data_IF_402744673138
#
_entry.id   IF_402744673138
#
_cell.length_a   1.000
_cell.length_b   1.000
_cell.length_c   1.000
_cell.angle_alpha   90.00
_cell.angle_beta   90.00
_cell.angle_gamma   90.00
#
_symmetry.space_group_name_H-M   'P 1'
#
loop_
_entity.id
_entity.type
_entity.pdbx_description
1 polymer ?
#
# COMPACT_ATOMS: atom_id res chain seq x y z
N UNK A 1 41.35 1.62 1.79
CA UNK A 1 40.22 2.17 2.05
C UNK A 1 38.88 1.30 1.47
N UNK A 2 37.85 0.85 2.46
CA UNK A 2 36.90 0.13 2.17
C UNK A 2 35.52 0.80 1.04
N UNK A 3 35.55 0.46 -0.01
CA UNK A 3 34.47 0.93 -1.06
C UNK A 3 33.25 0.86 -0.29
N UNK A 4 32.29 1.80 -0.04
CA UNK A 4 30.90 1.53 0.46
C UNK A 4 30.18 0.91 -0.66
N UNK A 5 29.62 0.17 -0.54
CA UNK A 5 28.90 -1.09 -1.48
C UNK A 5 27.32 -0.04 -1.50
N UNK A 6 27.15 0.18 -2.83
CA UNK A 6 26.15 1.06 -3.10
C UNK A 6 24.90 0.03 -3.36
N UNK A 7 23.86 0.17 -2.29
CA UNK A 7 22.54 -0.74 -2.12
C UNK A 7 21.18 -0.30 -2.02
N UNK A 8 20.17 -0.47 -2.40
CA UNK A 8 19.06 0.34 -1.90
C UNK A 8 18.69 0.45 -0.09
N UNK A 9 19.36 -0.11 0.42
CA UNK A 9 18.99 -0.31 2.09
C UNK A 9 20.47 0.91 2.88
N UNK A 10 21.52 0.65 1.85
CA UNK A 10 22.37 2.08 2.02
C UNK A 10 21.78 3.43 1.54
N UNK A 11 20.55 3.67 0.65
CA UNK A 11 20.31 4.54 0.10
C UNK A 11 19.05 5.15 0.94
N UNK A 12 18.79 4.14 1.73
CA UNK A 12 17.27 4.29 2.63
C UNK A 12 15.74 3.43 2.13
N UNK A 13 16.60 2.66 1.27
CA UNK A 13 15.56 2.19 0.96
C UNK A 13 15.55 0.48 1.53
N UNK A 14 14.86 0.12 2.62
CA UNK A 14 15.02 -1.15 3.15
C UNK A 14 13.83 -2.58 2.70
N UNK A 15 14.39 -3.21 1.40
CA UNK A 15 13.51 -3.78 0.74
C UNK A 15 12.67 -4.87 1.92
N UNK A 16 13.91 -5.41 2.72
CA UNK A 16 13.87 -6.39 3.26
C UNK A 16 12.59 -6.09 4.30
N UNK A 17 13.00 -4.76 5.03
CA UNK A 17 12.11 -4.45 5.64
C UNK A 17 10.61 -4.21 5.45
N UNK A 18 10.24 -3.77 3.92
CA UNK A 18 9.08 -3.83 3.48
C UNK A 18 8.78 -5.14 3.08
N UNK A 19 9.24 -5.76 2.95
CA UNK A 19 8.61 -7.30 2.40
C UNK A 19 8.16 -7.84 4.09
N UNK A 20 8.79 -7.82 4.94
CA UNK A 20 8.38 -8.05 6.62
C UNK A 20 6.98 -7.04 6.81
N UNK A 21 7.06 -6.21 6.20
CA UNK A 21 5.77 -5.01 6.84
C UNK A 21 4.52 -5.89 6.09
N UNK A 22 4.46 -5.91 4.50
CA UNK A 22 3.38 -6.46 3.87
C UNK A 22 3.25 -8.17 4.46
N UNK A 23 4.08 -8.39 4.72
CA UNK A 23 3.57 -10.15 5.61
C UNK A 23 2.98 -9.87 6.60
N UNK A 24 3.30 -9.05 7.28
CA UNK A 24 2.83 -8.61 8.88
C UNK A 24 1.24 -8.01 8.56
N UNK A 25 0.92 -7.44 7.60
CA UNK A 25 -0.56 -6.99 7.21
C UNK A 25 -1.36 -7.82 6.82
N UNK A 26 -0.78 -8.99 5.99
CA UNK A 26 -1.29 -9.62 4.95
C UNK A 26 -2.55 -10.30 5.61
N UNK A 27 -3.00 -10.81 6.90
CA UNK A 27 -4.47 -10.53 7.41
C UNK A 27 -5.58 -10.28 7.54
N UNK A 28 -4.81 -8.69 8.14
CA UNK A 28 -5.76 -7.74 8.41
C UNK A 28 -6.32 -7.23 6.45
N UNK A 29 -5.52 -6.95 5.52
CA UNK A 29 -5.66 -6.26 4.60
C UNK A 29 -6.66 -7.93 3.73
N UNK A 30 -6.44 -9.22 4.22
CA UNK A 30 -7.53 -10.02 2.96
C UNK A 30 -8.63 -9.55 4.30
N UNK A 31 -8.77 -9.58 5.57
CA UNK A 31 -10.36 -9.35 6.18
C UNK A 31 -11.22 -8.17 5.20
N UNK A 32 -10.36 -7.00 4.31
CA UNK A 32 -11.01 -6.16 3.96
C UNK A 32 -11.25 -6.54 2.47
N UNK A 33 -11.53 -7.65 2.11
CA UNK A 33 -11.12 -8.04 0.34
C UNK A 33 -13.11 -8.75 0.46
N UNK A 34 -13.24 -8.06 -0.55
CA UNK A 34 -14.51 -8.66 -1.09
C UNK A 34 -14.75 -9.59 -2.62
N UNK A 35 -15.15 -9.89 -2.60
CA UNK A 35 -15.55 -11.06 -3.72
C UNK A 35 -14.98 -10.71 -5.27
N UNK A 36 -14.94 -9.29 -5.69
CA UNK A 36 -14.78 -8.94 -6.52
C UNK A 36 -12.94 -8.83 -7.03
N UNK A 37 -12.29 -8.64 -5.33
CA UNK A 37 -10.99 -9.00 -5.24
C UNK A 37 -10.18 -9.92 -6.22
N UNK A 38 -9.69 -10.09 -6.84
CA UNK A 38 -9.11 -10.93 -7.21
C UNK A 38 -7.23 -11.49 -7.63
N UNK A 39 -7.13 -12.40 -6.70
CA UNK A 39 -5.48 -12.59 -6.91
C UNK A 39 -5.49 -12.26 -5.31
N UNK A 40 -4.01 -12.24 -4.96
CA UNK A 40 -3.83 -11.97 -3.81
C UNK A 40 -2.90 -10.32 -3.67
N UNK A 41 -2.43 -9.98 -2.20
CA UNK A 41 -1.51 -9.42 -1.94
C UNK A 41 0.43 -9.99 -2.28
N UNK A 42 0.76 -8.85 -2.62
CA UNK A 42 2.31 -8.98 -3.43
C UNK A 42 2.47 -8.94 -5.05
N UNK A 43 1.09 -8.95 -6.06
CA UNK A 43 1.63 -8.88 -7.13
C UNK A 43 2.28 -7.69 -7.35
N UNK A 44 1.91 -7.52 -8.49
CA UNK A 44 2.36 -6.05 -9.99
C UNK A 44 1.52 -5.22 -9.41
N UNK A 45 0.37 -5.86 -9.03
CA UNK A 45 -0.90 -4.52 -9.15
C UNK A 45 -2.05 -5.67 -8.50
N UNK A 46 -3.08 -4.65 -8.08
CA UNK A 46 -4.43 -4.73 -7.55
C UNK A 46 -4.95 -5.23 -8.87
N UNK A 47 -6.18 -6.22 -8.41
CA UNK A 47 -7.28 -6.94 -9.73
C UNK A 47 -8.26 -6.52 -8.72
N UNK A 48 -9.38 -5.95 -9.38
CA UNK A 48 -10.66 -5.76 -9.33
C UNK A 48 -11.64 -6.25 -10.43
N UNK A 49 -12.56 -7.22 -9.99
CA UNK A 49 -13.57 -7.70 -11.40
C UNK A 49 -14.36 -6.30 -11.14
N UNK A 50 -14.83 -6.21 -12.51
CA UNK A 50 -16.05 -4.99 -12.79
C UNK A 50 -17.15 -5.34 -13.31
N UNK A 51 -17.31 -6.83 -13.52
CA UNK A 51 -18.25 -7.68 -13.80
C UNK A 51 -19.91 -7.39 -13.48
N UNK A 52 -19.71 -6.59 -12.45
CA UNK A 52 -21.33 -6.27 -11.79
C UNK A 52 -21.44 -4.65 -12.74
N UNK A 53 -20.59 -3.96 -13.41
CA UNK A 53 -21.00 -3.09 -14.14
C UNK A 53 -21.14 -3.32 -15.47
N UNK A 54 -20.98 -4.79 -15.78
CA UNK A 54 -21.71 -4.83 -17.36
C UNK A 54 -22.88 -4.06 -17.57
N UNK A 55 -23.91 -4.40 -17.07
CA UNK A 55 -24.79 -3.56 -17.35
C UNK A 55 -25.10 -2.09 -17.49
N UNK A 56 -23.87 -1.23 -16.85
CA UNK A 56 -24.34 -0.07 -16.57
C UNK A 56 -24.33 0.79 -17.98
N UNK A 57 -24.37 1.83 -18.07
CA UNK A 57 -24.35 2.73 -19.81
C UNK A 57 -23.48 3.13 -19.79
N UNK A 58 -22.63 3.85 -18.82
CA UNK A 58 -21.47 4.63 -18.73
C UNK A 58 -20.43 4.42 -16.91
N UNK A 59 -20.07 2.85 -17.15
CA UNK A 59 -19.33 3.14 -15.93
C UNK A 59 -17.49 3.47 -15.82
N UNK A 60 -17.91 4.26 -14.58
CA UNK A 60 -16.60 4.62 -14.30
C UNK A 60 -15.58 4.61 -12.59
N UNK A 61 -14.97 4.29 -12.82
CA UNK A 61 -14.14 3.62 -11.79
C UNK A 61 -12.74 4.52 -11.26
N UNK A 62 -13.47 4.65 -10.02
CA UNK A 62 -12.23 6.33 -9.51
C UNK A 62 -11.50 5.22 -8.52
N UNK A 63 -9.69 5.53 -8.50
CA UNK A 63 -9.41 5.12 -7.51
C UNK A 63 -8.08 5.94 -7.03
N UNK A 64 -7.95 5.69 -6.05
CA UNK A 64 -6.88 7.27 -5.60
C UNK A 64 -6.06 6.83 -4.06
N UNK A 65 -4.58 7.06 -4.22
CA UNK A 65 -4.19 7.17 -2.77
C UNK A 65 -3.26 8.28 -2.90
N UNK A 66 -3.05 9.01 -1.73
CA UNK A 66 -2.27 9.86 -1.50
C UNK A 66 -0.95 9.19 -0.64
N UNK A 67 0.18 10.14 -0.79
CA UNK A 67 0.97 9.64 0.43
C UNK A 67 1.48 10.22 1.82
N UNK A 68 0.35 11.20 1.52
CA UNK A 68 0.07 12.16 3.38
C UNK A 68 1.12 13.07 3.62
N UNK A 69 2.44 13.00 2.74
CA UNK A 69 3.38 13.96 2.88
C UNK A 69 3.66 14.29 4.09
N UNK A 70 3.61 15.83 4.75
CA UNK A 70 4.34 16.23 5.98
C UNK A 70 3.72 14.92 6.93
N UNK A 71 2.47 14.97 7.07
CA UNK A 71 1.80 14.26 7.94
C UNK A 71 2.65 13.27 8.78
N UNK A 72 3.40 12.36 7.71
CA UNK A 72 4.31 11.35 8.48
C UNK A 72 5.05 12.05 9.16
N UNK A 73 5.82 12.81 9.32
CA UNK A 73 6.75 13.57 9.85
C UNK A 73 5.62 14.08 11.49
N UNK A 74 4.89 14.67 11.45
CA UNK A 74 4.56 15.16 12.62
C UNK A 74 3.69 13.68 13.14
N UNK A 75 3.49 12.61 12.41
CA UNK A 75 3.13 11.00 13.15
C UNK A 75 4.30 10.50 13.38
N UNK A 76 5.06 10.79 12.96
CA UNK A 76 6.12 10.37 14.20
C UNK A 76 7.07 10.84 15.12
N UNK A 77 6.59 12.73 14.84
CA UNK A 77 7.19 13.37 16.48
C UNK A 77 5.98 12.92 17.45
N UNK A 78 4.67 13.00 17.17
CA UNK A 78 3.72 12.81 18.03
C UNK A 78 3.39 11.22 18.47
N UNK A 79 4.12 9.95 17.90
CA UNK A 79 3.92 8.84 18.45
C UNK A 79 2.72 8.16 18.02
N UNK A 80 2.00 9.09 16.94
CA UNK A 80 0.19 8.76 16.59
C UNK A 80 0.36 7.65 15.20
N UNK A 81 0.04 6.50 14.97
CA UNK A 81 0.08 6.30 13.56
C UNK A 81 -1.07 5.89 12.91
N UNK A 82 -2.21 5.85 13.98
CA UNK A 82 -3.50 4.94 14.09
C UNK A 82 -4.36 5.72 13.00
N UNK A 83 -3.83 7.17 12.30
CA UNK A 83 -5.30 7.79 11.32
C UNK A 83 -4.86 8.24 10.06
N UNK A 84 -3.10 8.25 9.93
CA UNK A 84 -2.78 8.45 8.93
C UNK A 84 -3.21 7.29 7.78
N UNK A 85 -3.57 6.33 8.06
CA UNK A 85 -4.02 5.39 6.88
C UNK A 85 -5.29 5.92 6.49
N UNK A 86 -6.17 6.62 7.08
CA UNK A 86 -7.42 6.91 6.82
C UNK A 86 -7.53 8.32 5.70
N UNK A 87 -6.16 8.87 5.85
CA UNK A 87 -6.01 10.32 4.86
C UNK A 87 -5.25 9.96 3.60
N UNK A 88 -4.85 8.33 3.69
CA UNK A 88 -4.07 8.00 2.48
C UNK A 88 -4.91 7.43 1.42
N UNK A 89 -6.23 7.14 1.90
CA UNK A 89 -7.07 6.17 1.01
C UNK A 89 -8.35 7.22 0.54
#
# INVERSE_FOLDING_TARGET
MTKQEVTYQAAGVDTAEGARAVDAIKETVHSTYRPEVVGDIGGFGGLFSIAAAKDMADPLLVSGTDGVGTKLKVAQLAGKHGTVGIDLV
#
